data_IF_964897583435
#
_entry.id   IF_964897583435
#
_cell.length_a   1.000
_cell.length_b   1.000
_cell.length_c   1.000
_cell.angle_alpha   90.00
_cell.angle_beta   90.00
_cell.angle_gamma   90.00
#
_symmetry.space_group_name_H-M   'P 1'
#
loop_
_entity.id
_entity.type
_entity.pdbx_description
1 polymer ?
#
# COMPACT_ATOMS: atom_id res chain seq x y z
N UNK A 1 -20.38 0.96 22.23
CA UNK A 1 -20.02 0.10 21.69
C UNK A 1 -17.98 0.55 22.11
N UNK A 2 -17.31 -0.21 22.75
CA UNK A 2 -15.95 0.54 23.60
C UNK A 2 -15.20 0.15 22.28
N UNK A 3 -14.04 0.62 22.26
CA UNK A 3 -12.75 0.37 21.01
C UNK A 3 -12.34 -0.65 21.01
N UNK A 4 -12.26 -1.73 22.38
CA UNK A 4 -11.72 -3.21 22.68
C UNK A 4 -12.76 -4.01 21.97
N UNK A 5 -14.50 -3.40 22.05
CA UNK A 5 -15.44 -4.28 21.02
C UNK A 5 -15.54 -4.38 19.94
N UNK A 6 -14.95 -3.30 19.04
CA UNK A 6 -14.61 -3.29 17.84
C UNK A 6 -13.99 -4.28 17.31
N UNK A 7 -12.75 -4.00 17.64
CA UNK A 7 -11.22 -4.26 17.36
C UNK A 7 -11.43 -6.30 17.22
N UNK A 8 -12.26 -6.64 18.63
CA UNK A 8 -12.37 -8.10 19.21
C UNK A 8 -13.10 -8.61 17.87
N UNK A 9 -14.58 -7.73 17.36
CA UNK A 9 -15.51 -8.06 16.00
C UNK A 9 -14.40 -8.19 15.06
N UNK A 10 -13.79 -7.46 14.37
CA UNK A 10 -12.58 -7.41 13.87
C UNK A 10 -11.84 -8.75 13.76
N UNK A 11 -11.83 -8.97 14.41
CA UNK A 11 -10.40 -10.10 14.91
C UNK A 11 -11.86 -11.30 15.00
N UNK A 12 -12.75 -11.81 15.30
CA UNK A 12 -13.21 -12.51 15.39
C UNK A 12 -13.60 -12.32 13.27
N UNK A 13 -14.09 -11.59 12.84
CA UNK A 13 -15.14 -11.84 11.32
C UNK A 13 -13.06 -11.87 10.27
N UNK A 14 -12.23 -11.83 11.04
CA UNK A 14 -11.41 -11.86 10.15
C UNK A 14 -10.52 -13.40 10.71
N UNK A 15 -11.05 -14.03 11.08
CA UNK A 15 -10.66 -15.34 12.33
C UNK A 15 -9.74 -16.12 11.09
N UNK A 16 -10.27 -16.61 10.19
CA UNK A 16 -9.56 -16.97 8.89
C UNK A 16 -8.33 -16.46 8.37
N UNK A 17 -8.25 -15.24 8.45
CA UNK A 17 -6.78 -14.64 8.01
C UNK A 17 -5.96 -13.44 8.91
N UNK A 18 -6.33 -14.16 10.04
CA UNK A 18 -5.99 -12.75 11.43
C UNK A 18 -4.45 -13.36 11.31
N UNK A 19 -3.93 -14.04 11.17
CA UNK A 19 -2.16 -14.03 10.85
C UNK A 19 -1.43 -12.99 9.84
N UNK A 20 -2.50 -12.40 8.39
CA UNK A 20 -2.06 -11.31 7.54
C UNK A 20 -2.47 -9.98 8.47
N UNK A 21 -3.68 -9.99 8.88
CA UNK A 21 -4.72 -8.85 9.14
C UNK A 21 -3.55 -8.26 11.05
N UNK A 22 -2.93 -9.15 11.88
CA UNK A 22 -2.32 -8.93 12.76
C UNK A 22 -0.85 -8.26 12.06
N UNK A 23 -0.17 -9.20 10.80
CA UNK A 23 0.69 -8.70 10.48
C UNK A 23 0.88 -7.39 9.80
N UNK A 24 -0.05 -6.51 9.65
CA UNK A 24 0.00 -5.05 9.24
C UNK A 24 -0.04 -4.69 10.65
N UNK A 25 -0.90 -4.97 11.42
CA UNK A 25 -1.12 -4.28 13.21
C UNK A 25 0.64 -3.81 13.06
N UNK A 26 0.90 -5.36 13.90
CA UNK A 26 2.43 -5.24 14.35
C UNK A 26 3.19 -5.13 13.22
N UNK A 27 3.51 -5.07 12.33
CA UNK A 27 4.89 -4.19 11.50
C UNK A 27 4.56 -2.72 11.13
N UNK A 28 3.57 -2.43 11.54
CA UNK A 28 3.17 -0.80 11.13
C UNK A 28 3.05 -0.34 12.43
N UNK A 29 2.42 -0.69 13.64
CA UNK A 29 1.73 0.13 14.71
C UNK A 29 1.62 1.06 14.89
N UNK A 30 0.39 1.67 13.69
CA UNK A 30 0.26 2.99 13.80
C UNK A 30 -1.02 3.78 13.08
N UNK A 31 -1.91 4.03 14.12
CA UNK A 31 -3.39 4.12 13.82
C UNK A 31 -3.45 4.66 13.13
N UNK A 32 -2.86 5.54 12.31
CA UNK A 32 -3.11 6.90 11.41
C UNK A 32 -3.04 6.32 9.51
N UNK A 33 -2.51 4.80 9.71
CA UNK A 33 -2.39 4.48 8.59
C UNK A 33 -2.86 2.54 8.51
N UNK A 34 -2.43 1.87 9.69
CA UNK A 34 -2.68 0.77 9.53
C UNK A 34 -3.63 0.22 9.46
N UNK A 35 -5.11 0.34 9.65
CA UNK A 35 -5.97 0.49 9.46
C UNK A 35 -6.67 0.23 7.54
N UNK A 36 -5.87 1.09 6.92
CA UNK A 36 -6.08 0.97 5.26
C UNK A 36 -5.90 -0.56 5.10
N UNK A 37 -4.62 -1.15 5.29
CA UNK A 37 -4.35 -2.36 5.14
C UNK A 37 -4.90 -3.65 5.33
N UNK A 38 -5.46 -3.10 6.59
CA UNK A 38 -6.50 -4.37 7.17
C UNK A 38 -7.49 -4.37 6.65
N UNK A 39 -7.97 -3.43 6.75
CA UNK A 39 -9.49 -3.31 5.58
C UNK A 39 -9.18 -3.36 4.51
N UNK A 40 -8.32 -3.19 3.59
CA UNK A 40 -7.89 -3.66 1.88
C UNK A 40 -7.54 -4.53 1.87
N UNK A 41 -7.36 -5.87 2.89
CA UNK A 41 -6.86 -7.05 2.82
C UNK A 41 -8.23 -7.96 2.67
N UNK A 42 -9.20 -7.27 3.71
CA UNK A 42 -10.62 -7.56 4.02
C UNK A 42 -11.57 -7.80 2.99
N UNK A 43 -11.07 -6.66 2.22
CA UNK A 43 -11.43 -6.62 0.83
C UNK A 43 -11.60 -7.24 -0.06
N UNK A 44 -10.13 -7.82 -0.54
CA UNK A 44 -9.68 -8.52 -1.10
C UNK A 44 -9.54 -9.90 -0.70
N UNK A 45 -10.20 -10.11 0.18
CA UNK A 45 -10.53 -11.45 0.56
C UNK A 45 -11.44 -12.04 -0.21
N UNK A 46 -12.21 -10.63 0.04
CA UNK A 46 -14.08 -11.18 -0.15
C UNK A 46 -14.16 -10.56 -1.33
N UNK A 47 -13.10 -10.34 -2.39
CA UNK A 47 -13.64 -10.24 -4.06
C UNK A 47 -13.87 -8.79 -4.06
N UNK A 48 -13.68 -7.91 -3.19
CA UNK A 48 -14.12 -6.80 -3.30
C UNK A 48 -12.81 -5.78 -3.87
N UNK A 49 -12.18 -6.08 -5.40
CA UNK A 49 -10.90 -5.84 -5.61
C UNK A 49 -10.91 -4.24 -6.01
N UNK A 50 -11.69 -3.38 -6.34
CA UNK A 50 -11.33 -2.12 -6.50
C UNK A 50 -11.07 -1.30 -5.30
N UNK A 51 -12.09 -1.37 -4.11
CA UNK A 51 -12.23 -0.45 -3.23
C UNK A 51 -10.66 -1.29 -2.06
N UNK A 52 -10.40 -2.81 -2.30
CA UNK A 52 -9.34 -3.53 -1.68
C UNK A 52 -8.02 -2.40 -2.13
N UNK A 53 -7.93 -2.34 -3.50
CA UNK A 53 -6.89 -1.21 -3.94
C UNK A 53 -6.85 -0.12 -4.10
N UNK A 54 -7.75 0.31 -3.88
CA UNK A 54 -7.72 1.54 -3.37
C UNK A 54 -7.46 1.98 -2.27
N UNK A 55 -7.90 0.91 -1.41
CA UNK A 55 -7.44 1.11 -0.21
C UNK A 55 -5.96 0.77 0.23
N UNK A 56 -5.55 -0.05 -0.48
CA UNK A 56 -3.93 -0.37 -0.53
C UNK A 56 -3.28 1.10 -0.80
N UNK A 57 -3.63 2.02 -2.07
CA UNK A 57 -2.66 2.78 -2.36
C UNK A 57 -3.52 4.13 -1.02
N UNK A 58 -4.12 4.40 -0.57
CA UNK A 58 -4.35 5.01 0.19
C UNK A 58 -3.43 5.06 1.74
N UNK A 59 -2.98 3.46 2.44
CA UNK A 59 -2.36 2.86 2.78
C UNK A 59 -0.95 3.48 2.55
N UNK A 60 -0.59 3.16 1.46
CA UNK A 60 0.99 3.30 1.28
C UNK A 60 0.84 5.05 1.16
N UNK A 61 0.38 5.96 0.58
CA UNK A 61 0.23 7.05 0.45
C UNK A 61 0.22 7.40 1.68
N UNK A 62 -0.52 7.54 2.92
CA UNK A 62 -0.57 7.59 4.41
C UNK A 62 0.58 7.59 4.92
N UNK A 63 1.12 6.22 5.05
CA UNK A 63 2.65 5.40 5.27
C UNK A 63 3.33 6.44 5.07
N UNK A 64 3.25 6.88 3.88
CA UNK A 64 4.69 7.46 3.13
C UNK A 64 4.61 8.84 3.87
N UNK A 65 3.46 9.65 4.07
CA UNK A 65 3.41 11.08 4.57
C UNK A 65 3.72 11.42 5.92
N UNK A 66 2.85 10.19 6.53
CA UNK A 66 2.61 10.49 8.47
C UNK A 66 4.62 10.20 8.67
N UNK A 67 5.38 9.07 8.22
CA UNK A 67 6.43 8.38 8.30
C UNK A 67 7.28 10.10 8.29
N UNK A 68 7.31 10.30 6.64
CA UNK A 68 8.34 11.41 6.89
C UNK A 68 7.91 12.61 7.87
N UNK A 69 7.17 13.12 7.73
CA UNK A 69 6.50 14.42 8.86
C UNK A 69 7.15 13.65 9.92
N UNK A 70 6.84 12.44 10.68
CA UNK A 70 7.25 11.84 12.03
C UNK A 70 9.22 12.25 11.68
N UNK A 71 9.72 12.03 10.50
CA UNK A 71 10.69 11.86 11.05
C UNK A 71 11.41 13.81 10.84
N UNK A 72 10.41 14.33 10.00
CA UNK A 72 11.01 16.25 10.31
C UNK A 72 10.44 16.51 11.33
N UNK A 73 9.33 15.61 12.13
CA UNK A 73 8.82 16.50 13.44
C UNK A 73 9.80 16.57 14.71
N UNK A 74 10.82 16.52 14.84
CA UNK A 74 11.94 16.65 16.04
C UNK A 74 11.78 18.16 15.89
N UNK A 75 11.20 18.83 15.08
CA UNK A 75 10.87 20.33 14.57
C UNK A 75 9.63 20.68 14.63
N UNK A 76 8.32 20.23 15.20
CA UNK A 76 6.94 20.97 14.59
C UNK A 76 5.76 20.28 15.75
N UNK A 77 4.85 21.13 16.53
CA UNK A 77 4.11 20.36 17.34
C UNK A 77 2.68 19.95 16.55
N UNK A 78 2.41 20.15 15.18
CA UNK A 78 1.54 19.90 14.52
C UNK A 78 1.41 18.88 13.54
N UNK A 79 0.27 18.07 13.31
CA UNK A 79 0.26 17.07 12.80
C UNK A 79 -1.36 17.45 11.73
N UNK A 80 -1.00 17.98 10.35
CA UNK A 80 -1.55 18.28 9.52
C UNK A 80 -1.02 17.84 8.78
N UNK A 81 -1.57 16.54 7.73
CA UNK A 81 -1.15 16.13 6.38
C UNK A 81 -1.36 17.28 5.48
N UNK A 82 -0.92 17.80 4.64
CA UNK A 82 -0.77 18.59 3.47
C UNK A 82 -1.88 17.62 2.26
N UNK A 83 -2.84 17.95 1.97
CA UNK A 83 -4.09 17.44 1.44
C UNK A 83 -3.22 17.78 -0.70
N UNK A 84 -2.60 17.86 -0.31
CA UNK A 84 -1.45 18.13 -1.57
C UNK A 84 -0.55 17.11 -2.40
N UNK A 85 0.25 16.52 -0.81
CA UNK A 85 0.83 15.74 -1.23
C UNK A 85 0.54 14.12 -1.82
N UNK A 86 -0.02 13.97 -2.29
CA UNK A 86 -0.26 12.63 -3.09
C UNK A 86 0.55 11.51 -3.71
N UNK A 87 0.63 10.36 -3.51
CA UNK A 87 1.45 9.29 -3.60
C UNK A 87 1.85 9.92 -5.46
N UNK A 88 3.26 10.04 -5.26
CA UNK A 88 3.35 10.46 -6.62
C UNK A 88 5.09 10.37 -6.95
N UNK A 89 5.80 10.06 -7.84
CA UNK A 89 7.37 10.21 -8.02
C UNK A 89 7.83 10.67 -7.26
N UNK A 90 7.46 12.64 -6.86
CA UNK A 90 8.00 13.51 -6.12
C UNK A 90 8.09 12.85 -4.39
N UNK A 91 6.88 12.45 -4.13
CA UNK A 91 6.36 11.76 -3.05
C UNK A 91 7.99 10.92 -2.28
N UNK A 92 7.70 9.73 -3.19
CA UNK A 92 8.73 8.41 -3.41
C UNK A 92 10.11 9.13 -3.67
N UNK A 93 10.64 10.25 -4.27
CA UNK A 93 12.12 10.92 -4.27
C UNK A 93 12.18 11.38 -2.64
N UNK A 94 11.13 12.06 -2.15
CA UNK A 94 11.36 12.64 -0.87
C UNK A 94 11.62 11.69 0.40
N UNK A 95 10.67 10.88 -0.12
CA UNK A 95 11.06 9.16 0.97
C UNK A 95 11.99 8.62 1.16
N UNK A 96 12.81 8.20 -0.43
CA UNK A 96 13.69 7.81 -0.24
C UNK A 96 14.94 8.36 -0.08
N UNK A 97 14.99 10.02 -0.21
CA UNK A 97 16.14 10.61 0.58
C UNK A 97 16.08 10.96 2.00
N UNK A 98 14.95 10.74 2.32
CA UNK A 98 14.90 10.70 3.98
C UNK A 98 15.29 9.19 4.64
N UNK A 99 16.01 8.45 3.63
CA UNK A 99 16.21 6.91 4.12
C UNK A 99 14.79 5.76 3.98
N UNK A 100 13.75 6.57 3.58
CA UNK A 100 12.86 5.33 3.49
C UNK A 100 13.20 4.15 2.00
N UNK A 101 12.40 3.22 2.55
CA UNK A 101 12.99 1.95 1.91
C UNK A 101 12.03 1.84 0.55
N UNK A 102 11.88 2.66 -0.19
CA UNK A 102 10.80 2.67 -1.42
C UNK A 102 10.98 1.61 -2.29
N UNK A 103 12.28 1.21 -2.08
CA UNK A 103 12.56 -0.09 -3.25
C UNK A 103 11.57 -1.18 -2.91
N UNK A 104 11.08 -1.42 -1.58
CA UNK A 104 9.79 -2.46 -0.99
C UNK A 104 8.63 -1.57 -1.68
N UNK A 105 8.68 -1.04 -2.73
CA UNK A 105 7.38 -1.18 -3.52
C UNK A 105 7.44 -0.97 -4.94
N UNK A 106 8.36 -1.27 -5.28
CA UNK A 106 8.37 -1.98 -6.94
C UNK A 106 7.38 -3.58 -7.07
N UNK A 107 7.32 -3.37 -7.99
CA UNK A 107 6.17 -4.31 -8.63
C UNK A 107 7.30 -5.28 -9.18
N UNK A 108 6.84 -6.46 -9.01
CA UNK A 108 7.65 -7.75 -9.40
C UNK A 108 8.00 -7.60 -10.58
N UNK A 109 9.20 -7.85 -11.73
CA UNK A 109 9.72 -7.53 -12.64
C UNK A 109 9.74 -5.97 -12.99
N UNK A 110 9.48 -5.34 -11.88
CA UNK A 110 10.09 -3.98 -12.16
C UNK A 110 11.75 -3.21 -12.14
N UNK A 111 12.32 -3.55 -13.06
CA UNK A 111 14.22 -3.63 -12.86
C UNK A 111 14.32 -2.41 -12.39
N UNK A 112 13.57 -1.55 -13.75
CA UNK A 112 13.77 -0.32 -13.42
C UNK A 112 13.13 1.09 -12.53
N UNK A 113 12.96 0.67 -11.62
CA UNK A 113 12.55 1.66 -10.45
C UNK A 113 12.76 2.82 -9.84
N UNK A 114 14.39 2.59 -9.33
CA UNK A 114 15.05 3.71 -9.20
C UNK A 114 15.23 4.45 -10.49
N UNK A 115 15.46 4.20 -11.52
CA UNK A 115 15.83 4.82 -13.13
C UNK A 115 14.43 5.36 -13.62
N UNK A 116 12.89 5.38 -13.17
CA UNK A 116 11.80 5.57 -13.21
C UNK A 116 11.31 6.87 -12.08
N UNK A 117 11.84 6.35 -11.03
CA UNK A 117 11.62 7.33 -10.30
C UNK A 117 12.66 8.34 -10.08
N UNK A 118 13.96 8.60 -10.85
CA UNK A 118 15.23 9.72 -11.31
C UNK A 118 14.60 10.12 -12.46
N UNK A 119 13.66 10.10 -13.21
CA UNK A 119 12.94 10.68 -14.47
C UNK A 119 12.88 12.04 -14.49
N UNK A 120 12.80 12.62 -15.34
CA UNK A 120 12.62 14.10 -15.04
C UNK A 120 11.89 14.45 -16.18
N UNK A 121 10.78 15.75 -16.74
CA UNK A 121 10.71 15.98 -17.27
C UNK A 121 11.69 16.78 -18.65
N UNK A 122 11.25 16.66 -19.95
CA UNK A 122 9.74 16.03 -20.30
C UNK A 122 9.70 14.66 -20.35
N UNK A 123 10.86 14.03 -20.36
CA UNK A 123 10.49 12.38 -20.35
C UNK A 123 10.35 11.35 -19.19
N UNK A 124 9.44 12.26 -17.92
CA UNK A 124 9.02 12.00 -16.91
C UNK A 124 8.43 10.08 -16.94
N UNK A 125 8.58 9.38 -16.37
CA UNK A 125 8.18 7.80 -16.21
C UNK A 125 7.66 7.61 -15.03
N UNK A 126 6.46 7.30 -14.81
CA UNK A 126 6.22 6.95 -13.17
C UNK A 126 6.37 5.44 -12.63
N UNK A 127 6.61 5.27 -11.34
CA UNK A 127 6.81 3.78 -11.26
C UNK A 127 5.56 3.36 -11.16
N UNK A 128 5.80 1.79 -11.12
CA UNK A 128 4.43 1.13 -11.30
C UNK A 128 3.24 1.30 -10.36
N UNK A 129 3.58 1.64 -8.82
CA UNK A 129 2.88 2.09 -8.20
C UNK A 129 2.24 3.07 -8.20
N UNK A 130 2.54 4.34 -8.76
CA UNK A 130 2.42 5.39 -8.80
C UNK A 130 1.52 5.87 -10.34
N UNK A 131 1.26 4.59 -11.25
CA UNK A 131 0.94 5.09 -12.44
C UNK A 131 -0.40 4.01 -11.93
N UNK A 132 -0.09 2.86 -11.22
CA UNK A 132 -1.33 2.24 -10.66
C UNK A 132 -2.55 2.81 -10.38
N UNK A 133 -1.61 3.78 -9.17
CA UNK A 133 -2.96 4.66 -7.94
C UNK A 133 -3.57 5.69 -9.17
N UNK A 134 -2.79 6.48 -9.98
CA UNK A 134 -3.26 7.40 -11.03
C UNK A 134 -4.60 6.91 -11.47
N UNK A 135 -3.94 5.91 -11.76
CA UNK A 135 -5.21 5.42 -12.91
C UNK A 135 -6.26 4.91 -11.89
N UNK A 136 -6.24 3.93 -11.08
CA UNK A 136 -7.23 3.64 -10.20
C UNK A 136 -8.22 4.61 -9.70
N UNK A 137 -7.48 5.27 -8.89
CA UNK A 137 -8.29 6.29 -7.83
C UNK A 137 -8.53 7.67 -8.97
N UNK A 138 -8.52 7.86 -10.19
CA UNK A 138 -8.96 9.17 -11.10
C UNK A 138 -10.15 8.35 -12.03
N UNK A 139 -10.17 6.81 -11.58
CA UNK A 139 -11.25 6.47 -12.65
C UNK A 139 -11.19 5.89 -14.03
N UNK A 140 -9.64 5.88 -14.37
CA UNK A 140 -8.98 5.22 -15.45
C UNK A 140 -8.72 3.82 -14.92
N UNK A 141 -10.23 2.99 -15.18
CA UNK A 141 -9.80 1.99 -15.56
C UNK A 141 -9.89 0.94 -16.97
N UNK A 142 -9.86 1.31 -18.19
CA UNK A 142 -10.04 0.86 -19.24
C UNK A 142 -8.87 0.38 -19.54
N UNK A 143 -7.41 -0.11 -18.44
CA UNK A 143 -6.26 -1.17 -18.51
C UNK A 143 -7.08 -2.06 -18.56
N UNK A 144 -8.11 -2.55 -17.38
CA UNK A 144 -8.43 -3.49 -16.86
C UNK A 144 -9.85 -4.27 -17.74
N UNK A 145 -10.19 -3.27 -18.83
CA UNK A 145 -11.30 -3.14 -19.73
C UNK A 145 -11.30 -4.77 -20.68
N UNK A 146 -11.72 -5.75 -20.57
CA UNK A 146 -11.54 -6.79 -21.40
C UNK A 146 -12.29 -6.82 -22.59
N UNK A 147 -11.87 -6.73 -23.60
CA UNK A 147 -12.13 -6.80 -25.00
C UNK A 147 -12.08 -7.98 -25.72
N UNK A 148 -13.56 -8.40 -26.27
CA UNK A 148 -13.89 -9.62 -26.90
C UNK A 148 -14.44 -9.44 -27.98
N UNK A 149 -15.01 -10.61 -28.99
CA UNK A 149 -15.78 -10.63 -30.15
C UNK A 149 -14.46 -9.57 -31.27
N UNK A 150 -13.15 -9.94 -31.03
CA UNK A 150 -12.53 -9.18 -31.74
C UNK A 150 -12.65 -7.79 -32.18
N UNK A 151 -12.85 -6.86 -30.90
CA UNK A 151 -12.85 -5.72 -30.48
C UNK A 151 -14.10 -5.32 -30.75
N UNK A 152 -15.49 -5.89 -30.68
CA UNK A 152 -16.90 -5.53 -30.79
C UNK A 152 -17.51 -5.26 -29.61
N UNK A 153 -16.96 -6.19 -28.64
CA UNK A 153 -17.59 -5.57 -26.92
C UNK A 153 -16.26 -5.56 -26.30
N UNK A 154 -16.45 -5.18 -25.12
CA UNK A 154 -15.87 -4.66 -23.66
C UNK A 154 -16.71 -4.82 -22.59
N UNK A 155 -16.18 -5.54 -21.57
CA UNK A 155 -17.05 -5.44 -20.60
C UNK A 155 -15.73 -5.48 -19.09
N UNK A 156 -16.37 -5.13 -18.08
CA UNK A 156 -15.71 -4.87 -16.92
C UNK A 156 -16.17 -5.52 -15.68
N UNK A 157 -15.44 -6.43 -14.89
CA UNK A 157 -16.26 -6.96 -13.63
C UNK A 157 -14.56 -7.01 -12.57
N UNK A 158 -15.66 -6.66 -11.30
CA UNK A 158 -14.40 -6.73 -10.58
C UNK A 158 -13.14 -8.09 -10.79
N UNK A 159 -13.43 -9.41 -11.42
CA UNK A 159 -12.38 -9.82 -11.35
C UNK A 159 -11.25 -9.60 -12.65
N UNK A 160 -11.39 -8.14 -13.19
CA UNK A 160 -10.26 -8.26 -14.15
C UNK A 160 -9.48 -7.49 -13.13
N UNK A 161 -9.56 -7.28 -12.24
CA UNK A 161 -8.84 -6.13 -11.23
C UNK A 161 -8.08 -7.17 -10.20
N UNK A 162 -8.55 -8.54 -10.16
CA UNK A 162 -8.12 -9.58 -9.16
C UNK A 162 -6.57 -9.61 -9.10
N UNK A 163 -6.06 -10.29 -10.17
CA UNK A 163 -4.56 -10.03 -10.27
C UNK A 163 -3.19 -9.06 -9.87
N UNK A 164 -3.96 -7.78 -10.13
CA UNK A 164 -3.26 -6.59 -9.95
C UNK A 164 -3.58 -6.16 -7.88
N UNK A 165 -4.66 -6.55 -7.63
CA UNK A 165 -4.95 -6.30 -6.28
C UNK A 165 -4.32 -7.38 -5.72
N UNK A 166 -4.25 -8.68 -6.17
CA UNK A 166 -2.72 -9.90 -5.57
C UNK A 166 -1.53 -9.30 -5.30
N UNK A 167 -1.06 -9.03 -6.24
CA UNK A 167 0.23 -8.11 -6.42
C UNK A 167 0.54 -7.45 -6.00
N UNK A 168 -0.13 -6.34 -6.04
CA UNK A 168 -0.45 -4.68 -4.76
C UNK A 168 -0.20 -5.42 -3.09
N UNK A 169 -1.15 -6.61 -3.18
CA UNK A 169 -1.21 -7.22 -1.82
C UNK A 169 0.09 -7.48 -1.32
N UNK A 170 1.33 -8.14 -2.41
CA UNK A 170 2.52 -8.72 -1.66
C UNK A 170 2.84 -8.15 -2.03
N UNK A 171 2.85 -6.40 -2.64
CA UNK A 171 4.06 -5.48 -2.63
C UNK A 171 3.54 -4.33 -1.31
N UNK A 172 2.05 -4.73 -0.74
CA UNK A 172 2.00 -4.21 0.44
C UNK A 172 2.35 -4.92 1.96
N UNK A 173 2.77 -6.27 1.65
CA UNK A 173 3.15 -6.60 2.57
C UNK A 173 4.86 -6.66 2.66
N UNK A 174 5.65 -6.65 1.57
CA UNK A 174 6.73 -6.29 1.83
C UNK A 174 7.07 -4.51 1.93
N UNK A 175 6.43 -3.67 1.62
CA UNK A 175 6.30 -2.30 2.46
C UNK A 175 6.24 -2.33 3.72
N UNK A 176 5.14 -2.68 3.94
CA UNK A 176 4.85 -2.76 5.40
C UNK A 176 5.82 -3.70 6.55
N UNK A 177 6.40 -4.65 6.06
CA UNK A 177 7.81 -5.07 6.25
C UNK A 177 8.91 -4.35 6.39
N UNK A 178 9.02 -3.95 5.33
CA UNK A 178 10.29 -2.52 5.01
C UNK A 178 10.24 -1.48 5.90
N UNK A 179 8.85 -0.90 6.13
CA UNK A 179 8.20 0.09 6.53
C UNK A 179 8.30 0.15 8.07
N UNK A 180 8.04 -0.83 8.68
CA UNK A 180 8.26 -1.63 10.07
C UNK A 180 9.63 -1.48 10.44
N UNK A 181 10.41 -1.98 9.89
CA UNK A 181 11.91 -2.21 10.27
C UNK A 181 12.05 -0.50 9.89
N UNK A 182 12.14 0.44 9.00
CA UNK A 182 12.72 1.28 9.31
C UNK A 182 12.45 2.17 10.18
N UNK A 183 11.28 2.56 10.68
CA UNK A 183 10.33 3.10 11.47
C UNK A 183 10.43 2.33 12.76
N UNK A 184 11.60 0.95 13.24
CA UNK A 184 11.65 0.69 14.68
C UNK A 184 13.38 1.58 14.61
N UNK A 185 14.02 1.35 13.52
CA UNK A 185 15.58 2.06 13.28
C UNK A 185 15.45 3.46 13.89
N UNK A 186 14.47 4.12 13.38
CA UNK A 186 14.05 5.61 13.94
C UNK A 186 13.53 6.29 15.27
N UNK A 187 13.23 4.77 15.75
CA UNK A 187 13.04 4.90 17.07
C UNK A 187 11.51 4.88 17.59
N UNK A 188 10.53 5.22 15.97
CA UNK A 188 9.28 5.71 15.94
C UNK A 188 8.16 4.23 16.57
N UNK A 189 8.77 3.50 16.68
CA UNK A 189 8.11 2.15 17.58
C UNK A 189 8.67 1.47 18.50
N UNK A 190 7.39 1.56 19.31
CA UNK A 190 8.39 0.91 20.75
C UNK A 190 7.92 -0.35 21.17
N UNK A 191 7.51 -1.62 20.20
CA UNK A 191 7.21 -2.84 20.10
C UNK A 191 8.15 -3.93 19.40
N UNK A 192 8.36 -4.50 19.61
CA UNK A 192 8.36 -6.16 19.43
C UNK A 192 10.23 -5.94 18.10
N UNK A 193 10.20 -6.99 17.65
CA UNK A 193 10.62 -7.10 16.51
C UNK A 193 9.70 -6.80 15.23
N UNK A 194 10.12 -6.39 13.90
CA UNK A 194 8.92 -6.52 13.04
C UNK A 194 8.72 -8.17 12.62
N UNK A 195 7.47 -8.24 12.59
CA UNK A 195 6.93 -10.35 12.66
C UNK A 195 7.37 -10.19 10.74
N UNK A 196 7.86 -11.62 10.55
CA UNK A 196 8.02 -12.00 8.93
C UNK A 196 6.44 -12.03 8.78
N UNK A 197 6.74 -11.44 7.33
CA UNK A 197 5.53 -11.69 6.39
C UNK A 197 5.04 -13.36 6.17
N UNK A 198 3.51 -13.19 6.47
CA UNK A 198 3.12 -14.57 6.65
C UNK A 198 2.14 -15.28 5.41
N UNK A 199 3.24 -16.64 5.62
CA UNK A 199 2.40 -17.57 4.58
C UNK A 199 1.16 -17.54 4.03
N UNK A 200 0.89 -16.70 3.17
CA UNK A 200 -0.67 -16.82 2.34
C UNK A 200 -1.05 -17.47 0.79
N UNK A 201 -1.60 -18.08 1.10
CA UNK A 201 -2.76 -18.90 -0.29
C UNK A 201 -2.68 -17.31 -1.70
N UNK A 202 -2.71 -16.43 -1.01
CA UNK A 202 -2.74 -15.18 -2.10
C UNK A 202 -1.30 -14.22 -2.21
N UNK A 203 -0.93 -14.63 -1.27
CA UNK A 203 0.93 -14.45 -1.79
C UNK A 203 1.84 -15.15 -2.69
N UNK A 204 1.56 -15.42 -3.65
CA UNK A 204 2.36 -16.55 -4.12
C UNK A 204 3.90 -15.96 -4.39
N UNK A 205 4.44 -16.69 -4.14
CA UNK A 205 6.00 -16.85 -3.55
C UNK A 205 6.76 -16.10 -5.20
N UNK A 206 7.11 -15.23 -5.62
CA UNK A 206 7.74 -14.67 -7.28
C UNK A 206 9.09 -16.12 -6.78
#
# INVERSE_FOLDING_TARGET
MSHADYIQRQWAANAAWSAESNFFFEALTAPEFQWFFVQALTAIRTELYLPGVSALFNGIEASLRVTLQQIAAEKQATFELSPYRVLSNTLLTSAHDAGMPVGALAFPGEDNFFDRLASKKPNRVDVEVVRLRNNICHGDILEFVQVVDGGKDAFFTPECLRETALVLLGVSFEWAKALGDFRRACGLLHYGPTPPIPSSPLIRST
#
